data_IF_183965888894
#
_entry.id   IF_183965888894
#
_cell.length_a   1.000
_cell.length_b   1.000
_cell.length_c   1.000
_cell.angle_alpha   90.00
_cell.angle_beta   90.00
_cell.angle_gamma   90.00
#
_symmetry.space_group_name_H-M   'P 1'
#
loop_
_entity.id
_entity.type
_entity.pdbx_description
1 polymer ?
#
# COMPACT_ATOMS: atom_id res chain seq x y z
N UNK A 1 -1.68 5.43 8.24
CA UNK A 1 -2.98 5.77 8.45
C UNK A 1 -3.25 6.86 7.77
N UNK A 2 -4.74 7.38 7.03
CA UNK A 2 -4.79 8.62 6.40
C UNK A 2 -5.99 8.90 6.43
N UNK A 3 -6.89 10.06 6.81
CA UNK A 3 -8.15 10.57 6.63
C UNK A 3 -7.90 10.94 5.41
N UNK A 4 -8.93 10.48 4.58
CA UNK A 4 -9.61 10.69 3.76
C UNK A 4 -10.95 12.07 3.19
N UNK A 5 -10.78 13.60 3.31
CA UNK A 5 -11.49 13.98 3.50
C UNK A 5 -12.85 13.55 2.74
N UNK A 6 -12.88 14.06 1.37
CA UNK A 6 -13.51 13.37 0.31
C UNK A 6 -14.33 12.23 0.71
N UNK A 7 -13.87 11.34 0.95
CA UNK A 7 -14.62 9.83 1.35
C UNK A 7 -15.50 9.93 3.30
N UNK A 8 -14.74 11.05 3.75
CA UNK A 8 -14.88 11.12 5.37
C UNK A 8 -14.87 9.58 5.96
N UNK A 9 -13.57 9.08 5.60
CA UNK A 9 -12.91 7.89 5.86
C UNK A 9 -11.36 7.66 6.66
N UNK A 10 -11.28 6.85 7.48
CA UNK A 10 -9.70 6.19 7.81
C UNK A 10 -9.08 5.27 7.42
N UNK A 11 -8.65 5.79 6.26
CA UNK A 11 -7.58 4.84 5.39
C UNK A 11 -6.77 3.95 5.89
N UNK A 12 -6.52 2.70 6.41
CA UNK A 12 -4.67 2.03 7.04
C UNK A 12 -4.74 1.09 5.57
N UNK A 13 -3.04 1.40 5.42
CA UNK A 13 -2.33 0.50 4.77
C UNK A 13 -1.75 -0.50 5.25
N UNK A 14 -1.84 -1.90 5.24
CA UNK A 14 -0.46 -2.29 6.21
C UNK A 14 0.06 -3.59 4.81
N UNK A 15 1.12 -3.44 5.29
CA UNK A 15 2.60 -4.20 4.12
C UNK A 15 2.67 -5.43 4.70
N UNK A 16 2.85 -6.72 4.62
CA UNK A 16 3.48 -7.96 5.23
C UNK A 16 4.16 -8.97 4.09
N UNK A 17 5.07 -9.31 4.87
CA UNK A 17 6.10 -10.16 3.83
C UNK A 17 5.24 -11.53 3.32
N UNK A 18 4.83 -11.83 2.02
CA UNK A 18 4.62 -13.42 2.08
C UNK A 18 5.70 -14.09 2.83
N UNK A 19 4.74 -15.41 3.53
CA UNK A 19 5.46 -16.32 3.72
C UNK A 19 5.44 -17.61 2.91
N UNK A 20 6.74 -17.82 2.25
CA UNK A 20 6.95 -18.83 1.37
C UNK A 20 6.95 -20.02 1.84
N UNK A 21 6.31 -20.90 1.78
CA UNK A 21 6.53 -22.34 2.08
C UNK A 21 6.64 -22.48 3.87
N UNK A 22 6.12 -21.55 4.69
CA UNK A 22 6.07 -21.42 6.09
C UNK A 22 7.42 -20.80 6.66
N UNK A 23 7.79 -20.14 5.69
CA UNK A 23 9.07 -19.73 6.67
C UNK A 23 9.22 -18.28 5.92
N UNK A 24 9.29 -17.14 7.23
CA UNK A 24 9.58 -15.72 6.94
C UNK A 24 10.68 -15.48 5.91
N UNK A 25 10.53 -14.97 4.40
CA UNK A 25 11.54 -14.45 3.84
C UNK A 25 11.84 -13.02 3.70
N UNK A 26 12.46 -12.45 4.41
CA UNK A 26 12.90 -11.09 4.30
C UNK A 26 13.31 -10.64 2.30
N UNK A 27 13.09 -11.61 1.80
CA UNK A 27 14.13 -10.63 0.29
C UNK A 27 12.38 -11.79 -0.66
N UNK A 28 10.86 -12.03 -0.46
CA UNK A 28 9.96 -11.98 -0.09
C UNK A 28 9.02 -11.19 -1.10
N UNK A 29 8.01 -11.54 -2.33
CA UNK A 29 7.38 -10.51 -2.37
C UNK A 29 6.43 -9.92 -1.21
N UNK A 30 5.61 -8.65 -0.87
CA UNK A 30 5.09 -8.21 -0.15
C UNK A 30 3.81 -8.06 -0.15
N UNK A 31 2.74 -8.37 0.56
CA UNK A 31 1.14 -8.27 0.26
C UNK A 31 1.20 -7.03 0.92
N UNK A 32 0.24 -5.93 0.28
CA UNK A 32 -1.07 -4.75 0.79
C UNK A 32 -1.74 -5.10 0.96
N UNK A 33 -2.87 -4.77 2.00
CA UNK A 33 -4.08 -4.59 2.68
C UNK A 33 -4.26 -3.29 2.72
N UNK A 34 -5.65 -2.80 2.18
CA UNK A 34 -6.15 -1.47 2.16
C UNK A 34 -7.45 -1.80 3.21
N UNK A 35 -7.81 -1.07 4.45
CA UNK A 35 -8.44 -1.16 4.77
C UNK A 35 -8.94 0.57 5.39
N UNK A 36 -10.44 0.25 5.84
CA UNK A 36 -11.16 1.14 5.82
C UNK A 36 -12.17 1.34 7.34
N UNK A 37 -12.38 3.08 7.74
CA UNK A 37 -13.72 2.54 9.02
C UNK A 37 -13.06 4.40 9.34
N UNK A 38 -14.77 4.80 9.17
CA UNK A 38 -15.10 6.20 9.71
C UNK A 38 -14.72 6.68 10.94
N UNK A 39 -14.29 5.60 11.66
CA UNK A 39 -13.83 6.26 13.41
C UNK A 39 -12.48 5.53 13.43
N UNK A 40 -11.50 6.46 13.78
CA UNK A 40 -9.63 6.35 13.74
C UNK A 40 -9.40 4.67 14.86
N UNK A 41 -10.42 4.32 15.94
CA UNK A 41 -10.43 3.52 16.66
C UNK A 41 -11.06 2.53 16.17
N UNK A 42 -11.31 2.21 14.64
CA UNK A 42 -12.34 1.11 13.72
C UNK A 42 -13.32 0.88 14.59
N UNK A 43 -14.38 -0.50 14.30
CA UNK A 43 -13.46 -1.48 13.67
C UNK A 43 -13.08 -1.11 11.95
N UNK A 44 -11.86 -1.87 11.60
CA UNK A 44 -11.34 -1.40 10.08
C UNK A 44 -12.20 -2.49 9.59
N UNK A 45 -12.50 -2.64 8.37
CA UNK A 45 -12.89 -3.48 7.11
C UNK A 45 -12.36 -3.27 6.01
N UNK A 46 -11.77 -4.27 5.22
CA UNK A 46 -10.79 -4.27 4.16
C UNK A 46 -11.56 -3.92 2.84
N UNK A 47 -10.91 -3.28 2.12
CA UNK A 47 -11.27 -2.33 1.34
C UNK A 47 -10.73 -3.36 -0.17
N UNK A 48 -9.78 -3.80 -0.08
CA UNK A 48 -8.62 -4.39 -1.31
C UNK A 48 -7.45 -4.75 -0.47
N UNK A 49 -7.27 -6.33 -1.24
CA UNK A 49 -5.80 -6.81 -1.51
C UNK A 49 -4.98 -7.14 -2.30
N UNK A 50 -3.84 -6.52 -2.04
CA UNK A 50 -2.48 -6.80 -3.45
C UNK A 50 -1.74 -7.52 -3.07
N UNK A 51 -1.77 -8.70 -3.86
CA UNK A 51 -1.09 -9.56 -3.65
C UNK A 51 0.09 -9.51 -4.24
N UNK A 52 1.42 -9.51 -3.58
CA UNK A 52 2.93 -9.37 -4.19
C UNK A 52 2.93 -8.17 -4.73
N UNK A 53 2.56 -7.28 -4.33
CA UNK A 53 2.20 -5.89 -4.98
C UNK A 53 3.68 -5.08 -5.58
N UNK A 54 3.66 -4.72 -5.72
CA UNK A 54 5.00 -3.88 -6.56
C UNK A 54 6.28 -4.60 -6.35
N UNK A 55 7.51 -4.51 -6.83
CA UNK A 55 8.71 -4.84 -6.20
C UNK A 55 8.87 -4.81 -4.96
N UNK A 56 8.15 -6.04 -4.18
CA UNK A 56 8.69 -5.52 -2.53
C UNK A 56 8.64 -4.47 -2.14
N UNK A 57 7.03 -3.88 -2.28
CA UNK A 57 6.41 -2.69 -2.04
C UNK A 57 6.67 -2.45 -0.11
N UNK A 58 7.33 -1.69 0.26
CA UNK A 58 7.85 -1.89 1.99
C UNK A 58 7.01 -0.37 2.44
N UNK A 59 6.93 -0.04 3.46
CA UNK A 59 5.60 1.17 3.90
C UNK A 59 5.14 1.50 2.90
N UNK A 60 4.01 1.09 2.14
CA UNK A 60 3.10 1.51 1.85
C UNK A 60 1.98 2.15 2.81
N UNK A 61 2.33 3.65 1.93
CA UNK A 61 1.27 4.48 2.59
C UNK A 61 0.70 5.39 1.46
N UNK A 62 -0.35 6.08 1.95
CA UNK A 62 -0.65 7.55 1.38
C UNK A 62 -0.73 8.80 1.86
N UNK A 63 0.49 9.36 1.80
CA UNK A 63 1.05 10.95 2.32
C UNK A 63 -0.45 11.75 1.64
N UNK A 64 -1.08 12.60 2.77
CA UNK A 64 -2.23 13.32 3.11
C UNK A 64 -1.85 14.77 2.33
N UNK A 65 -0.69 14.88 2.29
CA UNK A 65 -0.71 16.36 1.10
C UNK A 65 -0.84 16.03 -0.07
N UNK A 66 -0.88 14.27 -0.82
CA UNK A 66 -1.09 14.14 -2.18
C UNK A 66 -2.20 13.71 -2.28
N UNK A 67 -3.26 14.50 -1.51
CA UNK A 67 -4.73 13.41 -1.88
C UNK A 67 -5.01 15.17 -2.61
N UNK A 68 -6.06 14.18 -3.73
CA UNK A 68 -6.87 14.88 -4.62
C UNK A 68 -8.30 15.41 -3.71
N UNK A 69 -9.02 16.40 -4.08
CA UNK A 69 -10.16 16.47 -3.69
C UNK A 69 -11.58 15.57 -4.29
N UNK A 70 -11.16 14.66 -4.46
CA UNK A 70 -12.18 13.70 -5.23
C UNK A 70 -12.20 11.82 -4.84
N UNK A 71 -11.41 11.84 -3.60
CA UNK A 71 -10.59 10.63 -3.03
C UNK A 71 -9.49 9.75 -3.84
N UNK A 72 -8.78 10.50 -4.78
CA UNK A 72 -7.81 10.23 -5.19
C UNK A 72 -6.12 10.60 -4.49
N UNK A 73 -5.48 10.35 -5.30
CA UNK A 73 -4.05 10.77 -4.48
C UNK A 73 -2.89 9.94 -5.16
N UNK A 74 -2.13 10.00 -4.74
CA UNK A 74 -0.61 8.62 -4.66
C UNK A 74 -0.41 8.07 -3.26
N UNK A 75 -0.38 6.70 -3.87
CA UNK A 75 0.61 5.43 -3.04
C UNK A 75 2.32 6.05 -2.75
N UNK A 76 2.65 5.99 -2.20
CA UNK A 76 3.92 6.12 -1.92
C UNK A 76 4.96 4.46 -0.95
N UNK A 77 5.19 4.54 -1.57
CA UNK A 77 6.40 3.08 -1.19
C UNK A 77 7.88 2.90 -1.36
N UNK A 78 8.34 2.36 -0.69
CA UNK A 78 10.00 2.22 -0.97
C UNK A 78 9.79 0.39 -1.78
N UNK A 79 10.44 0.59 -2.92
CA UNK A 79 10.63 -0.69 -3.55
C UNK A 79 12.08 -1.05 -3.22
N UNK A 80 11.66 -2.32 -2.18
CA UNK A 80 13.06 -2.85 -1.85
C UNK A 80 13.69 -3.89 -2.57
N UNK A 81 14.73 -3.77 -2.65
CA UNK A 81 15.40 -5.03 -3.27
C UNK A 81 15.18 -4.65 -4.56
N UNK A 82 14.57 -3.77 -5.23
CA UNK A 82 14.10 -4.24 -6.65
C UNK A 82 14.87 -4.35 -7.84
N UNK A 83 15.85 -3.75 -7.39
CA UNK A 83 17.36 -3.89 -7.89
C UNK A 83 18.29 -4.46 -7.63
N UNK A 84 18.56 -5.45 -7.06
CA UNK A 84 19.69 -6.48 -6.92
C UNK A 84 20.09 -7.06 -8.15
N UNK A 85 21.28 -6.20 -8.76
CA UNK A 85 22.35 -6.75 -9.64
C UNK A 85 22.95 -8.04 -8.58
N UNK A 86 22.71 -8.86 -9.35
CA UNK A 86 23.64 -10.07 -9.14
C UNK A 86 25.10 -10.28 -9.06
N UNK A 87 25.56 -9.24 -9.93
CA UNK A 87 26.66 -9.16 -10.13
C UNK A 87 27.17 -8.13 -9.50
N UNK A 88 26.52 -7.27 -8.84
CA UNK A 88 27.52 -6.37 -7.51
C UNK A 88 26.33 -6.56 -6.44
N UNK A 89 26.72 -7.27 -4.92
CA UNK A 89 25.52 -7.46 -4.45
C UNK A 89 25.53 -6.26 -3.01
N UNK A 90 26.36 -5.43 -3.61
CA UNK A 90 26.70 -4.18 -2.47
C UNK A 90 25.59 -2.76 -2.94
N UNK A 91 25.33 -3.13 -4.33
CA UNK A 91 24.07 -2.56 -4.71
C UNK A 91 22.45 -2.98 -4.55
N UNK A 92 22.10 -2.56 -2.98
CA UNK A 92 21.08 -2.78 -2.84
C UNK A 92 20.30 -1.17 -2.76
N UNK A 93 19.34 -1.29 -3.89
CA UNK A 93 19.12 -0.17 -4.08
C UNK A 93 17.53 0.17 -3.49
N UNK A 94 17.49 0.89 -2.04
CA UNK A 94 15.99 1.27 -1.79
C UNK A 94 15.22 2.73 -3.08
N UNK A 95 14.46 1.98 -4.21
CA UNK A 95 13.67 3.15 -4.90
C UNK A 95 12.09 4.10 -4.21
N UNK A 96 12.44 4.86 -3.37
CA UNK A 96 10.89 5.66 -3.59
C UNK A 96 10.06 5.88 -4.84
N UNK A 97 8.62 4.98 -4.92
CA UNK A 97 7.74 5.37 -5.93
C UNK A 97 6.11 5.58 -5.66
N UNK A 98 6.00 6.41 -6.23
CA UNK A 98 4.63 6.91 -6.16
C UNK A 98 3.89 6.02 -7.01
N UNK A 99 2.68 5.26 -6.92
CA UNK A 99 1.76 5.31 -7.75
C UNK A 99 0.48 5.91 -7.96
N UNK A 100 -0.46 6.66 -8.61
CA UNK A 100 -2.04 7.48 -8.73
C UNK A 100 -3.32 6.45 -8.31
N UNK A 101 -3.64 6.71 -7.53
CA UNK A 101 -4.84 5.83 -7.21
C UNK A 101 -5.75 6.69 -7.12
N UNK A 102 -7.12 5.80 -7.08
CA UNK A 102 -8.40 6.33 -6.86
C UNK A 102 -9.21 5.60 -6.28
N UNK A 103 -10.00 5.98 -5.09
CA UNK A 103 -11.05 5.31 -4.01
C UNK A 103 -12.48 5.61 -5.02
N UNK A 104 -13.19 4.47 -5.58
CA UNK A 104 -14.52 4.78 -5.42
C UNK A 104 -15.26 4.08 -5.00
N UNK A 105 -16.55 4.96 -4.70
CA UNK A 105 -17.42 4.42 -3.63
C UNK A 105 -18.77 3.47 -4.99
N UNK A 106 -19.02 2.31 -4.47
CA UNK A 106 -19.65 1.53 -5.23
C UNK A 106 -20.59 0.77 -4.13
N UNK A 107 -22.20 1.35 -4.01
CA UNK A 107 -22.88 1.46 -2.77
C UNK A 107 -22.34 1.71 -1.47
N UNK A 108 -22.13 1.11 -0.47
CA UNK A 108 -21.64 0.98 0.79
C UNK A 108 -20.14 0.40 0.52
N UNK A 109 -19.76 0.29 -0.08
CA UNK A 109 -18.15 -0.30 -0.48
C UNK A 109 -17.36 0.83 -1.24
N UNK A 110 -16.42 0.53 -0.63
CA UNK A 110 -14.76 1.52 -1.20
C UNK A 110 -14.45 0.51 -2.05
N UNK A 111 -14.40 0.69 -3.62
CA UNK A 111 -13.28 0.27 -4.03
C UNK A 111 -11.86 0.66 -4.51
N UNK A 112 -10.94 0.22 -4.82
CA UNK A 112 -9.57 0.51 -4.67
C UNK A 112 -9.36 0.92 -6.37
N UNK A 113 -8.93 1.37 -7.30
CA UNK A 113 -8.51 1.57 -8.46
C UNK A 113 -7.25 2.18 -8.79
N UNK A 114 -6.31 1.34 -9.11
CA UNK A 114 -4.93 1.82 -9.78
C UNK A 114 -5.00 2.15 -11.20
#
# INVERSE_FOLDING_TARGET
MTYMPALKKFIMCVSTCSWANGTKSTVGPFDTYFLESSVITGPFKLVSYLASFGPQSYFVNIPSSLLDAKGGGFLSYSANFAYHDSRNPLHSEYVWDLLPFRFKVRGEQLQLDL
#
